data_IF_227749876549
#
_entry.id   IF_227749876549
#
_cell.length_a   1.000
_cell.length_b   1.000
_cell.length_c   1.000
_cell.angle_alpha   90.00
_cell.angle_beta   90.00
_cell.angle_gamma   90.00
#
_symmetry.space_group_name_H-M   'P 1'
#
loop_
_entity.id
_entity.type
_entity.pdbx_description
1 polymer ?
#
# COMPACT_ATOMS: atom_id res chain seq x y z
N UNK A 1 -67.65 -4.59 -29.73
CA UNK A 1 -65.88 -3.74 -30.36
C UNK A 1 -65.23 -3.27 -29.58
N UNK A 2 -63.88 -3.79 -29.68
CA UNK A 2 -62.39 -3.53 -29.26
C UNK A 2 -62.19 -4.17 -27.58
N UNK A 3 -61.67 -5.10 -27.71
CA UNK A 3 -60.47 -5.52 -26.75
C UNK A 3 -59.32 -4.58 -26.54
N UNK A 4 -59.44 -3.94 -25.44
CA UNK A 4 -58.09 -2.96 -25.39
C UNK A 4 -56.56 -3.76 -24.75
N UNK A 5 -55.79 -3.73 -25.33
CA UNK A 5 -54.64 -4.32 -25.30
C UNK A 5 -53.68 -3.77 -24.19
N UNK A 6 -53.67 -3.92 -23.18
CA UNK A 6 -52.77 -2.66 -22.20
C UNK A 6 -51.17 -3.44 -22.77
N UNK A 7 -50.27 -2.39 -23.37
CA UNK A 7 -49.09 -3.15 -23.59
C UNK A 7 -48.30 -2.29 -22.35
N UNK A 8 -47.98 -3.29 -21.40
CA UNK A 8 -46.93 -3.46 -20.57
C UNK A 8 -45.48 -3.14 -21.36
N UNK A 9 -44.91 -1.60 -21.53
CA UNK A 9 -43.44 -1.05 -21.85
C UNK A 9 -42.68 -1.25 -20.44
N UNK A 10 -42.08 -2.14 -20.50
CA UNK A 10 -41.33 -2.75 -19.16
C UNK A 10 -40.01 -1.64 -19.30
N UNK A 11 -40.26 -0.54 -17.92
CA UNK A 11 -39.12 0.40 -18.00
C UNK A 11 -37.81 -0.39 -17.87
N UNK A 12 -36.99 -0.88 -17.99
CA UNK A 12 -35.34 -1.10 -17.95
C UNK A 12 -35.05 -0.42 -17.20
N UNK A 13 -34.90 0.09 -15.88
CA UNK A 13 -34.18 0.65 -15.30
C UNK A 13 -32.29 0.05 -15.08
N UNK A 14 -32.24 0.74 -16.40
CA UNK A 14 -30.35 0.61 -16.55
C UNK A 14 -29.75 1.11 -15.13
N UNK A 15 -29.61 0.21 -13.45
CA UNK A 15 -29.16 0.76 -12.67
C UNK A 15 -27.92 1.11 -13.13
N UNK A 16 -27.45 2.99 -13.31
CA UNK A 16 -26.50 3.13 -13.12
C UNK A 16 -25.03 3.14 -12.26
N UNK A 17 -24.14 2.36 -12.32
CA UNK A 17 -22.97 1.73 -11.59
C UNK A 17 -22.47 2.62 -11.22
N UNK A 18 -22.46 3.05 -9.76
CA UNK A 18 -21.42 4.31 -9.46
C UNK A 18 -19.93 4.67 -9.65
N UNK A 19 -20.05 5.97 -10.48
CA UNK A 19 -18.26 5.91 -11.49
C UNK A 19 -17.83 6.02 -10.05
N UNK A 20 -17.18 5.56 -9.70
CA UNK A 20 -15.87 4.86 -8.75
C UNK A 20 -15.34 6.55 -8.79
N UNK A 21 -14.83 7.43 -7.86
CA UNK A 21 -14.34 8.70 -8.05
C UNK A 21 -12.92 8.64 -8.13
N UNK A 22 -12.22 8.58 -9.01
CA UNK A 22 -11.13 8.30 -9.19
C UNK A 22 -10.38 9.88 -8.91
N UNK A 23 -10.47 10.71 -8.21
CA UNK A 23 -10.22 11.76 -7.79
C UNK A 23 -9.39 11.82 -6.54
N UNK A 24 -9.62 10.92 -5.85
CA UNK A 24 -9.23 10.58 -4.04
C UNK A 24 -8.39 9.21 -3.83
N UNK A 25 -7.98 8.30 -4.95
CA UNK A 25 -7.45 7.23 -4.69
C UNK A 25 -5.86 7.50 -4.44
N UNK A 26 -5.13 8.59 -4.28
CA UNK A 26 -3.89 8.44 -3.58
C UNK A 26 -3.87 9.13 -2.68
N UNK A 27 -2.83 8.37 -1.08
CA UNK A 27 -2.98 9.08 -0.60
C UNK A 27 -2.20 10.17 -0.07
N UNK A 28 -1.42 10.51 -0.65
CA UNK A 28 -0.25 11.62 -0.92
C UNK A 28 -0.64 12.69 -2.07
N UNK A 29 0.06 13.70 -2.43
CA UNK A 29 0.31 14.52 -3.51
C UNK A 29 1.86 14.05 -3.46
N UNK A 30 2.41 14.55 -4.59
CA UNK A 30 3.79 14.48 -5.36
C UNK A 30 4.55 15.78 -4.35
N UNK A 31 5.73 15.53 -4.10
CA UNK A 31 6.67 16.65 -2.84
C UNK A 31 6.04 17.07 -1.60
N UNK A 32 5.12 16.39 -0.92
CA UNK A 32 4.08 15.93 -0.14
C UNK A 32 4.09 14.71 0.82
N UNK A 33 4.29 15.24 1.95
CA UNK A 33 4.03 13.59 3.26
C UNK A 33 3.49 12.63 2.71
N UNK A 34 3.53 11.78 2.94
CA UNK A 34 2.94 10.63 2.97
C UNK A 34 2.96 10.40 4.52
N UNK A 35 1.30 9.82 4.82
CA UNK A 35 1.03 9.12 6.74
C UNK A 35 -0.19 8.17 6.13
N UNK A 36 0.02 7.23 5.66
CA UNK A 36 -0.85 5.75 5.56
C UNK A 36 -0.96 4.80 7.36
N UNK A 37 -1.82 4.89 7.71
CA UNK A 37 -2.31 3.38 8.55
C UNK A 37 -3.87 3.01 8.68
N UNK A 38 -3.52 1.61 8.39
CA UNK A 38 -4.47 0.98 8.53
C UNK A 38 -5.53 0.82 9.58
N UNK A 39 -6.94 1.15 9.69
CA UNK A 39 -7.69 1.16 10.18
C UNK A 39 -7.72 -0.17 11.57
N UNK A 40 -8.39 -0.10 12.74
CA UNK A 40 -8.65 -1.00 13.66
C UNK A 40 -8.70 -2.44 12.91
N UNK A 41 -7.71 -3.36 13.93
CA UNK A 41 -7.89 -4.61 13.02
C UNK A 41 -7.75 -5.34 12.15
N UNK A 42 -7.05 -4.22 11.08
CA UNK A 42 -6.36 -4.65 9.38
C UNK A 42 -5.08 -4.38 9.63
N UNK A 43 -4.66 -4.16 8.89
CA UNK A 43 -2.88 -4.29 8.11
C UNK A 43 -2.87 -4.49 6.74
N UNK A 44 -1.90 -3.97 5.97
CA UNK A 44 -1.78 -3.78 5.06
C UNK A 44 -1.54 -5.14 3.53
N UNK A 45 -2.40 -4.54 2.68
CA UNK A 45 -2.62 -6.01 1.92
C UNK A 45 -2.01 -5.61 0.48
N UNK A 46 -2.32 -4.24 0.31
CA UNK A 46 -2.03 -3.74 -1.61
C UNK A 46 -1.35 -2.41 -1.03
N UNK A 47 -0.26 -2.58 -1.78
CA UNK A 47 0.69 -1.26 -2.06
C UNK A 47 0.67 -0.53 -4.03
N UNK A 48 0.18 0.06 -3.88
CA UNK A 48 0.48 0.91 -5.10
C UNK A 48 1.17 2.06 -5.43
N UNK A 49 1.55 2.22 -6.18
CA UNK A 49 2.75 3.35 -7.04
C UNK A 49 2.36 3.78 -8.07
N UNK A 50 2.76 5.23 -8.72
CA UNK A 50 3.32 5.71 -9.72
C UNK A 50 4.29 6.90 -9.70
N UNK A 51 5.22 7.33 -10.14
CA UNK A 51 6.41 7.30 -10.10
C UNK A 51 5.66 9.17 -11.63
N UNK A 52 6.77 10.16 -11.14
CA UNK A 52 6.45 11.00 -12.31
C UNK A 52 7.98 11.99 -12.14
N UNK A 53 8.33 11.58 -13.49
CA UNK A 53 9.57 12.31 -14.13
C UNK A 53 10.15 13.44 -13.90
N UNK A 54 8.86 14.38 -13.77
CA UNK A 54 9.06 15.91 -13.83
C UNK A 54 9.28 16.43 -12.51
N UNK A 55 9.03 15.75 -11.29
CA UNK A 55 9.11 15.61 -9.82
C UNK A 55 9.90 15.35 -9.08
N UNK A 56 10.22 13.53 -9.61
CA UNK A 56 11.15 12.87 -9.40
C UNK A 56 10.74 12.43 -7.87
N UNK A 57 9.55 12.13 -8.07
CA UNK A 57 8.61 11.64 -6.69
C UNK A 57 7.73 10.78 -7.13
N UNK A 58 6.75 10.23 -6.27
CA UNK A 58 5.57 8.93 -5.94
C UNK A 58 4.45 9.16 -5.38
N UNK A 59 3.23 8.83 -5.87
CA UNK A 59 2.10 8.88 -5.24
C UNK A 59 2.05 7.72 -4.71
N UNK A 60 1.20 7.43 -3.42
CA UNK A 60 1.34 6.11 -3.21
C UNK A 60 -0.07 5.86 -2.00
N UNK A 61 -1.19 4.28 -3.05
CA UNK A 61 -2.82 4.39 -2.50
C UNK A 61 -1.81 2.93 -1.78
N UNK A 62 -2.87 2.22 -0.97
CA UNK A 62 -2.93 1.13 -0.29
C UNK A 62 -4.47 0.94 0.01
N UNK A 63 -4.29 -0.48 0.26
CA UNK A 63 -5.93 -1.22 0.50
C UNK A 63 -5.26 -2.14 2.13
N UNK A 64 -5.99 -1.96 2.84
CA UNK A 64 -5.90 -2.93 4.17
C UNK A 64 -6.91 -4.41 4.14
N UNK A 65 -6.14 -5.31 4.91
CA UNK A 65 -6.94 -6.33 5.32
C UNK A 65 -7.24 -6.66 6.98
N UNK A 66 -8.75 -7.70 6.81
CA UNK A 66 -8.73 -7.73 8.17
C UNK A 66 -7.76 -8.87 8.84
N UNK A 67 -7.26 -8.52 10.11
CA UNK A 67 -6.09 -9.47 10.50
C UNK A 67 -6.07 -9.91 12.20
N UNK A 68 -6.56 -8.53 12.81
CA UNK A 68 -6.45 -8.77 14.41
C UNK A 68 -8.30 -9.37 14.85
N UNK A 69 -7.90 -10.17 15.60
CA UNK A 69 -9.32 -10.04 16.10
C UNK A 69 -9.53 -9.58 17.46
N UNK A 70 -8.50 -8.95 17.98
CA UNK A 70 -8.73 -7.92 18.96
C UNK A 70 -8.17 -6.57 18.61
N UNK A 71 -7.92 -5.88 19.95
CA UNK A 71 -7.26 -4.74 19.66
C UNK A 71 -5.95 -4.75 19.78
N UNK A 72 -5.27 -4.35 18.54
CA UNK A 72 -3.81 -4.26 17.87
C UNK A 72 -2.73 -3.16 19.21
N UNK A 73 -1.76 -4.06 19.27
CA UNK A 73 -0.51 -2.67 19.93
C UNK A 73 0.63 -2.74 18.74
N UNK A 74 0.65 -1.42 18.78
CA UNK A 74 1.34 -0.88 17.47
C UNK A 74 2.42 -0.14 18.00
N UNK A 75 3.21 0.25 17.69
CA UNK A 75 4.90 1.52 17.26
C UNK A 75 5.34 1.50 15.90
N UNK A 76 5.15 2.66 15.88
CA UNK A 76 6.51 3.28 14.70
C UNK A 76 7.78 3.39 15.11
N UNK A 77 8.43 2.73 14.06
CA UNK A 77 9.93 2.39 13.86
C UNK A 77 10.03 4.31 14.67
N UNK A 78 11.60 4.19 15.01
CA UNK A 78 11.90 5.38 15.97
C UNK A 78 12.33 6.60 15.18
N UNK A 79 12.76 6.22 14.21
CA UNK A 79 13.27 6.94 12.95
C UNK A 79 13.18 6.87 12.02
N UNK A 80 13.37 7.55 10.93
CA UNK A 80 13.34 6.87 9.22
C UNK A 80 14.46 5.84 9.33
N UNK A 81 13.97 4.79 8.75
CA UNK A 81 15.14 3.50 9.03
C UNK A 81 15.75 3.65 7.36
N UNK A 82 16.17 4.68 6.88
CA UNK A 82 16.69 5.29 5.80
C UNK A 82 16.92 6.69 5.99
N UNK A 83 18.62 6.64 5.35
CA UNK A 83 19.03 8.19 5.35
C UNK A 83 18.80 8.18 3.27
N UNK A 84 18.42 9.80 2.93
CA UNK A 84 18.49 10.13 1.83
C UNK A 84 19.33 8.68 0.57
N UNK A 85 19.32 8.69 -0.51
CA UNK A 85 19.80 7.99 -1.17
C UNK A 85 20.18 6.53 -0.97
N UNK A 86 19.85 6.22 0.06
CA UNK A 86 20.91 4.77 1.08
C UNK A 86 19.59 3.89 0.65
N UNK A 87 20.05 2.50 0.43
CA UNK A 87 19.29 1.66 0.28
C UNK A 87 18.62 0.68 2.10
N UNK A 88 17.66 0.42 2.50
CA UNK A 88 17.33 0.15 3.63
C UNK A 88 16.47 -1.49 3.34
N UNK A 89 16.94 -2.53 4.62
CA UNK A 89 16.16 -3.30 5.09
C UNK A 89 15.07 -3.31 5.65
N UNK A 90 14.36 -3.23 6.10
CA UNK A 90 13.45 -3.54 7.07
C UNK A 90 12.25 -4.27 7.31
N UNK A 91 12.28 -5.12 8.89
CA UNK A 91 11.62 -6.24 9.00
C UNK A 91 10.90 -5.90 10.51
N UNK A 92 9.44 -5.61 10.36
CA UNK A 92 8.81 -6.12 12.27
C UNK A 92 9.51 -7.13 12.75
N UNK A 93 9.41 -6.85 14.22
CA UNK A 93 9.80 -7.84 14.54
C UNK A 93 9.22 -9.40 15.06
N UNK A 94 9.73 -10.05 15.32
CA UNK A 94 8.40 -11.19 15.02
C UNK A 94 7.28 -11.22 15.76
N UNK A 95 5.77 -11.57 15.17
CA UNK A 95 4.68 -11.63 15.54
C UNK A 95 3.69 -10.02 14.77
N UNK A 96 4.66 -9.04 14.53
CA UNK A 96 4.44 -7.82 14.28
C UNK A 96 4.08 -7.81 12.55
N UNK A 97 3.04 -6.97 11.96
CA UNK A 97 2.73 -7.20 10.85
C UNK A 97 2.77 -5.46 9.82
N UNK A 98 2.84 -5.25 9.28
CA UNK A 98 3.13 -3.59 8.58
C UNK A 98 1.27 -3.11 8.37
N UNK A 99 1.63 -2.21 9.03
CA UNK A 99 -0.19 -1.50 8.87
C UNK A 99 0.05 -0.22 8.93
N UNK A 100 0.93 0.70 8.38
CA UNK A 100 1.16 1.76 7.96
C UNK A 100 2.59 2.41 7.30
N UNK A 101 2.99 3.12 6.93
CA UNK A 101 3.90 3.86 5.92
C UNK A 101 3.83 5.31 5.86
N UNK A 102 5.15 5.76 6.30
CA UNK A 102 4.95 7.35 6.66
C UNK A 102 6.50 7.53 5.64
N UNK A 103 6.45 9.02 4.91
CA UNK A 103 7.23 9.41 4.40
C UNK A 103 7.39 10.72 4.15
N UNK A 104 8.91 11.18 3.49
CA UNK A 104 8.41 12.65 3.00
C UNK A 104 9.48 12.71 2.04
N UNK A 105 9.48 13.79 0.69
CA UNK A 105 10.12 13.72 0.03
C UNK A 105 11.28 15.27 0.09
N UNK A 106 12.09 15.17 -0.59
CA UNK A 106 13.55 16.49 -0.49
C UNK A 106 13.64 16.55 -1.94
N UNK A 107 13.60 17.42 -2.42
CA UNK A 107 13.55 18.17 -3.68
C UNK A 107 15.07 18.59 -4.33
N UNK A 108 15.75 18.64 -3.23
CA UNK A 108 17.09 18.41 -3.81
C UNK A 108 17.93 16.89 -3.81
N UNK A 109 17.63 15.89 -2.98
CA UNK A 109 17.64 15.07 -3.33
C UNK A 109 16.91 14.15 -4.48
N UNK A 110 15.73 14.57 -4.38
CA UNK A 110 14.99 13.89 -5.31
C UNK A 110 14.32 11.88 -4.55
N UNK A 111 14.44 11.87 -3.09
CA UNK A 111 14.15 11.00 -2.35
C UNK A 111 13.44 10.90 -1.17
N UNK A 112 13.34 9.98 -0.74
CA UNK A 112 11.73 9.51 0.06
C UNK A 112 13.44 9.49 1.54
N UNK A 113 13.00 9.51 2.78
CA UNK A 113 12.78 9.13 3.87
C UNK A 113 11.68 8.07 4.26
N UNK A 114 11.97 6.55 5.00
CA UNK A 114 10.64 5.97 5.23
C UNK A 114 10.94 5.65 6.71
N UNK A 115 9.38 5.69 7.15
CA UNK A 115 8.89 4.89 8.69
C UNK A 115 7.85 4.23 8.68
N UNK A 116 7.90 3.19 9.24
CA UNK A 116 6.82 1.73 9.66
C UNK A 116 6.08 1.61 10.37
N UNK A 117 4.71 1.79 10.31
CA UNK A 117 4.00 1.28 11.53
C UNK A 117 3.77 -0.59 11.76
N UNK A 118 4.45 -1.11 12.53
CA UNK A 118 4.42 -2.69 13.22
C UNK A 118 3.45 -2.33 14.07
N UNK A 119 2.63 -3.63 13.72
CA UNK A 119 1.32 -3.77 15.00
C UNK A 119 1.53 -5.11 15.04
N UNK A 120 1.30 -5.70 16.32
CA UNK A 120 0.77 -7.20 16.83
C UNK A 120 -0.61 -7.26 17.21
N UNK A 121 -1.22 -8.47 17.45
CA UNK A 121 -1.99 -8.85 18.14
C UNK A 121 -2.05 -10.57 18.39
N UNK A 122 -3.47 -10.95 19.23
CA UNK A 122 -3.01 -12.34 18.90
C UNK A 122 -3.42 -12.58 16.55
N UNK A 123 -2.37 -12.44 16.06
CA UNK A 123 -1.99 -12.99 14.30
C UNK A 123 -1.58 -14.29 14.53
N UNK A 124 -2.08 -14.98 13.86
CA UNK A 124 -1.21 -16.53 13.56
C UNK A 124 -0.25 -16.18 12.23
N UNK A 125 1.22 -15.80 12.04
CA UNK A 125 2.28 -15.77 11.69
C UNK A 125 2.81 -16.84 11.80
N UNK A 126 3.05 -17.71 10.75
CA UNK A 126 3.96 -18.43 10.72
C UNK A 126 5.57 -18.20 10.44
N UNK A 127 6.21 -18.42 11.01
CA UNK A 127 7.75 -18.22 10.74
C UNK A 127 8.05 -18.57 9.15
N UNK A 128 7.50 -19.35 8.24
CA UNK A 128 7.38 -19.25 6.91
C UNK A 128 7.29 -17.75 6.42
N UNK A 129 8.24 -17.00 5.95
CA UNK A 129 8.40 -15.81 5.26
C UNK A 129 9.61 -15.71 4.25
N UNK A 130 8.83 -15.64 2.62
CA UNK A 130 9.75 -14.87 1.93
C UNK A 130 9.99 -13.04 1.38
N UNK A 131 10.86 -12.96 0.74
CA UNK A 131 11.24 -11.89 -0.13
C UNK A 131 10.37 -11.77 -1.72
N UNK A 132 9.87 -11.32 -1.90
CA UNK A 132 9.63 -11.29 -3.30
C UNK A 132 10.74 -10.55 -4.07
N UNK A 133 10.66 -10.95 -5.11
CA UNK A 133 11.39 -10.50 -6.17
C UNK A 133 10.96 -8.82 -6.21
N UNK A 134 11.95 -7.61 -7.19
CA UNK A 134 11.25 -6.57 -6.87
C UNK A 134 10.10 -6.29 -7.68
N UNK A 135 9.47 -5.54 -7.45
CA UNK A 135 7.87 -5.14 -7.77
C UNK A 135 7.55 -4.13 -8.82
N UNK A 136 8.42 -3.44 -9.13
CA UNK A 136 8.42 -2.70 -10.32
C UNK A 136 9.79 -1.98 -10.76
N UNK A 137 9.69 -1.53 -12.02
CA UNK A 137 11.47 -1.00 -12.64
C UNK A 137 11.22 0.22 -11.85
N UNK A 138 12.03 1.05 -11.94
CA UNK A 138 12.17 2.74 -12.37
C UNK A 138 11.37 3.31 -13.11
N UNK A 139 10.75 4.69 -12.80
CA UNK A 139 10.10 5.07 -13.53
C UNK A 139 8.72 4.72 -13.98
N UNK A 140 8.64 3.17 -13.65
CA UNK A 140 7.33 2.55 -13.52
C UNK A 140 6.07 2.50 -12.56
N UNK A 141 4.77 1.81 -12.82
CA UNK A 141 3.83 1.28 -11.88
C UNK A 141 4.75 0.65 -10.95
N UNK A 142 4.09 0.68 -9.48
CA UNK A 142 4.59 -0.26 -8.32
C UNK A 142 3.30 -0.88 -8.27
N UNK A 143 3.02 -1.81 -8.23
CA UNK A 143 1.88 -2.67 -7.58
C UNK A 143 2.87 -4.17 -6.36
N UNK A 144 2.46 -4.12 -5.69
CA UNK A 144 2.41 -5.64 -5.21
C UNK A 144 1.27 -5.85 -3.78
N UNK A 145 0.57 -7.12 -4.22
CA UNK A 145 -0.37 -7.43 -3.58
C UNK A 145 0.17 -8.60 -3.09
N UNK A 146 -0.21 -8.91 -1.13
CA UNK A 146 0.25 -9.86 -0.20
C UNK A 146 -0.68 -10.89 -1.03
N UNK A 147 0.20 -12.17 -1.03
CA UNK A 147 -0.70 -13.49 -1.71
C UNK A 147 -1.73 -13.86 -0.65
N UNK A 148 -3.31 -14.31 -0.65
CA UNK A 148 -4.03 -14.58 0.11
C UNK A 148 -3.84 -15.20 1.50
N UNK A 149 -2.62 -15.86 1.34
CA UNK A 149 -2.79 -16.82 2.97
C UNK A 149 -1.27 -16.18 3.43
N UNK A 150 -0.97 -14.49 3.28
CA UNK A 150 0.22 -13.97 3.55
C UNK A 150 0.06 -12.80 4.43
N UNK A 151 0.74 -12.23 5.16
CA UNK A 151 1.19 -11.47 6.17
C UNK A 151 1.97 -10.43 5.05
N UNK A 152 2.25 -9.11 5.27
CA UNK A 152 3.48 -8.12 4.36
C UNK A 152 4.11 -7.68 6.46
N UNK A 153 5.09 -7.62 6.14
CA UNK A 153 5.88 -7.58 7.26
C UNK A 153 7.06 -6.51 7.26
N UNK A 154 7.33 -6.51 6.29
CA UNK A 154 9.23 -5.78 5.84
C UNK A 154 8.78 -5.58 4.38
N UNK A 155 9.58 -4.34 4.47
CA UNK A 155 10.35 -4.08 2.63
C UNK A 155 12.00 -3.28 2.50
N UNK A 156 12.33 -3.66 1.47
CA UNK A 156 13.42 -3.17 0.77
C UNK A 156 13.18 -2.47 -0.25
N UNK A 157 13.96 -1.62 0.17
CA UNK A 157 14.41 -0.58 -1.22
C UNK A 157 15.56 0.03 -1.28
N UNK A 158 16.21 0.63 -2.22
CA UNK A 158 16.88 1.01 -2.97
C UNK A 158 16.61 2.31 -3.80
N UNK A 159 17.73 3.06 -3.87
CA UNK A 159 17.32 4.74 -5.12
C UNK A 159 18.47 4.80 -5.74
N UNK A 160 18.00 5.03 -7.04
CA UNK A 160 19.48 5.83 -8.24
C UNK A 160 19.10 6.93 -8.49
N UNK A 161 20.37 7.63 -8.01
CA UNK A 161 20.91 9.12 -8.89
C UNK A 161 20.54 9.21 -10.52
N UNK A 162 20.24 8.38 -11.05
CA UNK A 162 20.09 8.92 -12.29
C UNK A 162 18.77 9.05 -13.04
N UNK A 163 18.22 8.62 -12.05
CA UNK A 163 16.65 8.17 -12.11
C UNK A 163 15.69 9.12 -10.96
N UNK A 164 16.51 9.17 -10.25
CA UNK A 164 15.97 9.73 -8.85
C UNK A 164 14.96 9.02 -8.26
N UNK A 165 14.51 7.38 -8.33
CA UNK A 165 13.76 6.65 -8.36
C UNK A 165 14.44 5.76 -7.55
N UNK A 166 13.22 4.94 -6.74
CA UNK A 166 13.20 3.34 -5.73
C UNK A 166 12.75 2.54 -6.56
N UNK A 167 13.72 1.26 -6.38
CA UNK A 167 13.13 -0.06 -6.65
C UNK A 167 12.47 -0.66 -5.35
N UNK A 168 11.37 -1.42 -5.34
CA UNK A 168 10.76 -2.12 -4.15
C UNK A 168 10.83 -3.20 -4.22
N UNK A 169 11.09 -4.25 -2.95
CA UNK A 169 10.56 -5.15 -2.39
C UNK A 169 10.51 -5.46 -1.63
N UNK A 170 8.64 -6.47 -0.85
CA UNK A 170 8.56 -6.71 -0.21
C UNK A 170 8.39 -8.17 0.94
N UNK A 171 8.97 -8.20 1.89
CA UNK A 171 8.99 -9.11 3.05
C UNK A 171 7.42 -9.76 3.42
N UNK A 172 7.21 -10.81 3.54
CA UNK A 172 5.85 -11.27 3.70
C UNK A 172 5.56 -13.03 4.27
N UNK A 173 5.61 -13.18 5.41
CA UNK A 173 5.02 -14.15 5.94
C UNK A 173 3.35 -15.18 5.90
N UNK A 174 3.96 -16.44 5.46
CA UNK A 174 2.22 -17.31 5.77
C UNK A 174 1.50 -17.00 7.00
N UNK A 175 0.32 -17.02 6.72
CA UNK A 175 -0.60 -17.12 7.75
C UNK A 175 -0.81 -18.75 8.14
N UNK A 176 -0.78 -18.62 9.71
CA UNK A 176 -1.16 -19.90 10.70
C UNK A 176 -2.57 -19.95 10.17
#
# INVERSE_FOLDING_TARGET
MKEMLVLLLGLVVVLAEPKENTENRWVNNYDEHLFFQCPSYQSIRLITSIHDNKREDRLWDFSCQPTFKEQKSCYWTHDYVNDFDATFTFTCSLGFVLSGMESYHDNNREDRRWKFLCCQGEVPVAHLCTWSEYVNQFDEYLKWEAPLDHYLVGANSYHDNHREDRRWRYYSCMKN
#
